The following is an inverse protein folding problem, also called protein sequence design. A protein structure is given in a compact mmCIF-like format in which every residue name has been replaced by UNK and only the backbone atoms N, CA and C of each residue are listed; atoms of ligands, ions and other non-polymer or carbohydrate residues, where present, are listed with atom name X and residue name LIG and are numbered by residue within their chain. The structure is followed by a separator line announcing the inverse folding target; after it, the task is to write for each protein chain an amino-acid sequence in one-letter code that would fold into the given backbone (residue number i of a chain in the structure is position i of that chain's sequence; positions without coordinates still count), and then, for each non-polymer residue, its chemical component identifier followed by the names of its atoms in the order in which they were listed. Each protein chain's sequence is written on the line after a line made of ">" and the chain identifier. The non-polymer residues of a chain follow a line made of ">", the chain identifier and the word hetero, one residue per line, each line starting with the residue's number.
data_IF_308952057701
#
_entry.id   IF_308952057701
#
_cell.length_a   1.000
_cell.length_b   1.000
_cell.length_c   1.000
_cell.angle_alpha   90.00
_cell.angle_beta   90.00
_cell.angle_gamma   90.00
#
_symmetry.space_group_name_H-M   'P 1'
#
loop_
_entity.id
_entity.type
_entity.pdbx_description
1 polymer ?
#
# COMPACT_ATOMS: atom_id res chain seq x y z
N UNK A 1 -23.89 -9.12 1.33
CA UNK A 1 -22.54 -9.37 2.22
C UNK A 1 -22.59 -7.74 2.85
N UNK A 2 -21.87 -7.91 3.63
CA UNK A 2 -21.62 -6.34 4.44
C UNK A 2 -20.18 -6.09 4.75
N UNK A 3 -19.31 -5.29 4.34
CA UNK A 3 -18.02 -4.60 5.17
C UNK A 3 -18.03 -3.57 5.70
N UNK A 4 -17.50 -4.16 7.24
CA UNK A 4 -17.26 -3.21 8.09
C UNK A 4 -15.92 -2.73 7.72
N UNK A 5 -15.63 -1.61 8.27
CA UNK A 5 -14.10 -0.54 8.04
C UNK A 5 -14.37 0.82 9.03
N UNK A 6 -13.33 0.84 9.22
CA UNK A 6 -12.94 2.24 10.08
C UNK A 6 -13.08 3.53 8.85
N UNK A 7 -12.94 4.48 9.04
CA UNK A 7 -13.69 5.87 8.31
C UNK A 7 -12.27 5.55 7.11
N UNK A 8 -12.98 5.84 6.02
CA UNK A 8 -11.53 6.07 5.06
C UNK A 8 -12.24 7.50 4.72
N UNK A 9 -10.28 8.22 4.67
CA UNK A 9 -10.93 9.46 4.09
C UNK A 9 -10.81 9.44 3.13
N UNK A 10 -11.37 10.77 2.89
CA UNK A 10 -11.84 11.42 1.05
C UNK A 10 -10.46 11.75 0.75
N UNK A 11 -9.25 11.67 0.80
CA UNK A 11 -7.90 11.98 0.60
C UNK A 11 -6.87 11.01 1.12
N UNK A 12 -6.90 9.80 0.43
CA UNK A 12 -5.61 8.84 1.02
C UNK A 12 -4.50 9.23 -0.02
N UNK A 13 -3.41 9.08 0.73
CA UNK A 13 -1.90 9.30 0.16
C UNK A 13 -1.81 8.05 1.25
N UNK A 14 -2.19 7.38 2.21
CA UNK A 14 -1.67 6.51 2.68
C UNK A 14 -1.72 5.39 1.99
N UNK A 15 -0.72 4.20 2.18
CA UNK A 15 -0.82 2.91 1.24
C UNK A 15 -2.02 2.17 1.62
N UNK A 16 -1.78 1.90 3.32
CA UNK A 16 -2.72 0.98 3.98
C UNK A 16 -4.23 1.63 3.54
N UNK A 17 -4.58 2.93 3.68
CA UNK A 17 -6.19 3.17 3.44
C UNK A 17 -6.14 3.35 1.64
N UNK A 18 -5.19 3.89 1.08
CA UNK A 18 -5.63 3.07 -0.88
C UNK A 18 -6.12 1.93 -0.79
N UNK A 19 -5.32 1.18 0.10
CA UNK A 19 -5.38 -0.49 -0.97
C UNK A 19 -6.58 -0.77 -0.02
N UNK A 20 -7.33 -0.61 1.14
CA UNK A 20 -8.86 -0.57 1.85
C UNK A 20 -9.61 0.13 0.75
N UNK A 21 -9.48 1.38 0.55
CA UNK A 21 -10.17 2.03 -0.61
C UNK A 21 -10.57 1.51 -1.65
N UNK A 22 -9.78 0.89 -2.26
CA UNK A 22 -9.42 0.27 -3.76
C UNK A 22 -9.94 -0.78 -3.80
N UNK A 23 -9.83 -1.69 -2.94
CA UNK A 23 -10.64 -3.23 -2.83
C UNK A 23 -12.12 -2.58 -2.39
N UNK A 24 -12.72 -1.88 -1.67
CA UNK A 24 -13.91 -1.44 -0.93
C UNK A 24 -14.48 -0.99 -2.42
N UNK A 25 -14.07 -0.30 -3.28
CA UNK A 25 -14.88 0.48 -4.20
C UNK A 25 -15.00 -1.20 -5.51
N UNK A 26 -13.91 -1.77 -5.76
CA UNK A 26 -14.01 -2.64 -6.71
C UNK A 26 -15.27 -3.95 -6.12
N UNK A 27 -14.80 -4.40 -4.92
CA UNK A 27 -16.27 -5.59 -4.52
C UNK A 27 -17.26 -4.59 -4.50
N UNK A 28 -17.57 -3.10 -4.34
CA UNK A 28 -18.95 -2.57 -4.42
C UNK A 28 -19.41 -2.11 -5.73
N UNK A 29 -18.24 -2.06 -6.84
CA UNK A 29 -18.51 -2.13 -8.04
C UNK A 29 -19.59 -3.51 -9.09
N UNK A 30 -18.55 -4.72 -8.64
CA UNK A 30 -18.65 -6.20 -8.72
C UNK A 30 -20.17 -6.95 -8.19
N UNK A 31 -20.45 -6.16 -7.08
CA UNK A 31 -21.45 -6.66 -6.25
C UNK A 31 -22.22 -5.36 -5.34
N UNK A 32 -23.55 -4.69 -6.28
CA UNK A 32 -23.61 -3.51 -6.07
C UNK A 32 -24.87 -3.77 -4.61
N UNK A 33 -25.28 -5.08 -4.31
CA UNK A 33 -25.82 -5.44 -3.10
C UNK A 33 -25.28 -5.64 -1.62
N UNK A 34 -23.88 -5.20 -1.54
CA UNK A 34 -22.83 -5.18 -0.79
C UNK A 34 -23.14 -3.61 -0.02
N UNK A 35 -23.08 -3.75 1.39
CA UNK A 35 -23.51 -2.76 2.50
C UNK A 35 -22.11 -2.39 2.87
N UNK A 36 -21.78 -1.31 2.71
CA UNK A 36 -20.42 -0.89 3.66
C UNK A 36 -21.03 -0.11 5.04
N UNK A 37 -20.45 -0.69 6.22
CA UNK A 37 -20.59 0.41 7.32
C UNK A 37 -19.44 0.52 7.39
N UNK A 38 -19.36 2.15 8.22
CA UNK A 38 -18.45 2.45 8.55
C UNK A 38 -18.67 3.16 10.16
N UNK A 39 -17.29 3.01 10.94
CA UNK A 39 -17.55 3.03 12.41
C UNK A 39 -17.23 4.83 12.88
N UNK A 40 -16.43 6.01 12.08
CA UNK A 40 -16.58 7.42 12.63
C UNK A 40 -17.32 8.24 12.12
N UNK A 41 -16.60 8.05 10.35
CA UNK A 41 -17.67 8.97 9.83
C UNK A 41 -18.07 8.36 8.19
N UNK A 42 -18.61 8.89 7.79
CA UNK A 42 -19.79 9.14 6.67
C UNK A 42 -18.62 9.12 5.13
N UNK A 43 -18.41 8.42 4.22
CA UNK A 43 -17.86 8.33 3.18
C UNK A 43 -18.63 8.45 2.33
N UNK A 44 -17.78 8.86 0.91
CA UNK A 44 -18.11 8.65 -0.46
C UNK A 44 -18.61 7.34 -0.60
N UNK A 45 -18.23 6.20 0.09
CA UNK A 45 -18.32 4.60 -0.51
C UNK A 45 -19.26 4.04 0.75
N UNK A 46 -19.43 5.05 1.85
CA UNK A 46 -20.48 4.65 2.82
C UNK A 46 -21.96 4.29 2.72
N UNK A 47 -22.59 3.20 3.16
CA UNK A 47 -23.91 3.36 3.20
C UNK A 47 -24.37 3.57 4.52
N UNK A 48 -23.89 3.17 5.54
CA UNK A 48 -24.02 3.70 6.63
C UNK A 48 -22.84 4.04 7.62
N UNK A 49 -22.81 4.49 8.59
CA UNK A 49 -21.97 5.19 9.64
C UNK A 49 -22.86 4.62 11.07
N UNK A 50 -21.73 4.05 11.82
CA UNK A 50 -22.47 3.71 13.32
C UNK A 50 -20.93 4.38 14.06
N UNK A 51 -22.01 4.85 15.46
CA UNK A 51 -21.05 4.94 16.43
C UNK A 51 -20.79 3.63 17.32
N UNK A 52 -19.83 3.12 17.24
CA UNK A 52 -19.30 1.95 17.85
C UNK A 52 -18.47 2.06 18.70
N UNK A 53 -18.58 1.65 20.02
CA UNK A 53 -17.44 1.41 20.91
C UNK A 53 -16.06 1.15 20.92
N UNK A 54 -15.07 1.57 21.28
CA UNK A 54 -13.74 0.34 20.99
C UNK A 54 -13.07 -0.82 20.41
N UNK A 55 -14.34 -1.41 21.13
CA UNK A 55 -14.87 -3.06 21.14
C UNK A 55 -15.63 -3.23 19.87
N UNK A 56 -16.21 -2.62 19.32
CA UNK A 56 -17.70 -2.75 18.27
C UNK A 56 -18.71 -3.44 19.02
N UNK A 57 -18.99 -3.24 20.19
CA UNK A 57 -19.90 -3.72 20.74
C UNK A 57 -21.13 -2.44 21.05
N UNK A 58 -21.71 -2.36 19.91
CA UNK A 58 -23.46 -2.63 19.41
C UNK A 58 -24.32 -3.30 19.35
N UNK A 59 -25.64 -2.97 19.83
CA UNK A 59 -26.37 -4.01 19.73
C UNK A 59 -27.19 -3.48 18.47
N UNK A 60 -26.99 -2.60 17.85
CA UNK A 60 -27.54 -2.06 16.41
C UNK A 60 -26.64 -2.63 15.36
N UNK A 61 -25.33 -2.85 15.36
CA UNK A 61 -24.02 -3.69 14.87
C UNK A 61 -24.69 -4.84 14.90
N UNK A 62 -24.64 -5.49 15.83
CA UNK A 62 -24.72 -6.89 16.27
C UNK A 62 -26.04 -7.36 15.50
N UNK A 63 -27.28 -6.71 14.81
CA UNK A 63 -28.44 -7.37 14.62
C UNK A 63 -28.06 -7.21 13.11
N UNK A 64 -27.28 -6.09 12.77
CA UNK A 64 -27.29 -5.63 11.02
C UNK A 64 -26.16 -7.04 10.48
N UNK A 65 -25.09 -7.88 11.69
CA UNK A 65 -24.42 -8.55 10.96
C UNK A 65 -24.69 -9.76 11.54
N UNK A 66 -25.62 -10.56 11.84
CA UNK A 66 -26.43 -11.55 12.24
C UNK A 66 -26.69 -12.47 11.46
N UNK A 67 -25.80 -13.62 11.32
CA UNK A 67 -25.71 -14.76 10.33
C UNK A 67 -25.55 -14.00 8.95
N UNK A 68 -24.62 -12.94 8.80
CA UNK A 68 -24.19 -12.38 7.16
C UNK A 68 -22.93 -12.70 7.12
N UNK A 69 -22.32 -12.28 6.08
CA UNK A 69 -20.82 -12.79 5.17
C UNK A 69 -20.67 -11.37 5.59
N UNK A 70 -19.82 -11.37 6.14
CA UNK A 70 -19.11 -10.10 6.82
C UNK A 70 -17.35 -9.46 6.36
N UNK A 71 -16.96 -9.15 5.79
CA UNK A 71 -15.77 -8.80 5.64
C UNK A 71 -15.07 -7.60 6.53
N UNK A 72 -14.50 -7.79 7.47
CA UNK A 72 -13.58 -6.26 8.45
C UNK A 72 -12.45 -6.33 8.12
N UNK A 73 -12.30 -4.43 7.63
CA UNK A 73 -10.73 -4.17 7.31
C UNK A 73 -10.96 -3.29 8.38
N UNK A 74 -9.91 -4.11 9.43
CA UNK A 74 -9.24 -3.10 10.83
C UNK A 74 -8.46 -1.93 10.38
N UNK A 75 -8.65 -0.57 10.64
CA UNK A 75 -7.88 0.15 10.78
C UNK A 75 -8.05 1.60 12.12
N UNK A 76 -6.51 1.84 12.88
CA UNK A 76 -5.35 1.52 13.09
C UNK A 76 -5.54 -0.05 13.10
N UNK A 77 -4.47 -1.49 12.41
CA UNK A 77 -4.73 -2.95 12.94
C UNK A 77 -3.45 -3.03 14.49
N UNK A 78 -3.89 -2.62 15.31
CA UNK A 78 -3.17 -2.60 16.77
C UNK A 78 -3.88 -3.97 16.70
N UNK A 79 -2.29 -5.23 17.18
CA UNK A 79 -2.91 -6.83 17.37
C UNK A 79 -3.79 -6.85 18.26
N UNK A 80 -3.51 -6.27 19.61
CA UNK A 80 -4.73 -6.71 20.43
C UNK A 80 -6.01 -6.24 20.67
N UNK A 81 -6.00 -4.95 20.18
CA UNK A 81 -7.25 -4.01 19.79
C UNK A 81 -8.18 -4.87 18.22
N UNK A 82 -7.69 -5.10 17.81
CA UNK A 82 -7.73 -6.27 16.33
C UNK A 82 -8.45 -7.38 16.94
N UNK A 83 -7.92 -7.92 17.41
CA UNK A 83 -7.99 -9.65 18.05
C UNK A 83 -9.22 -9.29 19.01
N UNK A 84 -9.23 -8.60 19.98
CA UNK A 84 -10.36 -8.44 20.69
C UNK A 84 -11.81 -8.14 19.37
N UNK A 85 -11.56 -7.76 18.46
CA UNK A 85 -12.57 -6.73 17.65
C UNK A 85 -13.35 -7.78 16.68
N UNK A 86 -12.04 -8.54 16.31
CA UNK A 86 -12.44 -9.85 15.55
C UNK A 86 -13.22 -10.82 16.42
N UNK A 87 -12.65 -10.94 17.57
CA UNK A 87 -13.14 -12.21 18.89
C UNK A 87 -14.65 -11.34 19.16
N UNK A 88 -14.72 -10.24 19.36
CA UNK A 88 -16.27 -9.96 19.34
C UNK A 88 -17.39 -10.19 18.24
N UNK A 89 -16.87 -9.76 16.87
CA UNK A 89 -17.84 -9.87 15.91
C UNK A 89 -18.10 -11.41 15.22
N UNK A 90 -17.17 -11.95 15.70
CA UNK A 90 -17.37 -13.06 15.44
C UNK A 90 -18.42 -14.18 16.25
N UNK A 91 -19.30 -13.56 17.47
CA UNK A 91 -20.17 -13.74 18.30
C UNK A 91 -21.23 -13.56 17.38
N UNK A 92 -21.41 -12.20 16.14
CA UNK A 92 -22.52 -12.29 15.83
C UNK A 92 -22.89 -12.83 14.21
N UNK A 93 -21.46 -12.77 13.63
CA UNK A 93 -21.15 -13.33 12.85
C UNK A 93 -20.98 -15.11 12.32
N UNK A 94 -20.97 -15.95 13.74
CA UNK A 94 -20.23 -17.14 13.46
C UNK A 94 -18.94 -17.28 12.47
N UNK A 95 -19.17 -18.23 11.92
CA UNK A 95 -17.93 -18.64 10.82
C UNK A 95 -18.10 -17.64 9.80
N UNK A 96 -18.58 -16.78 9.44
CA UNK A 96 -19.09 -15.90 8.20
C UNK A 96 -18.55 -14.68 8.52
N UNK A 97 -17.18 -14.51 9.14
CA UNK A 97 -16.44 -13.25 9.17
C UNK A 97 -14.94 -13.84 8.44
N UNK A 98 -15.15 -12.71 7.35
CA UNK A 98 -13.67 -12.70 7.55
C UNK A 98 -12.68 -11.51 7.05
N UNK A 99 -11.34 -11.27 7.29
CA UNK A 99 -10.57 -10.12 8.06
C UNK A 99 -9.32 -9.76 7.14
N UNK A 100 -9.94 -8.91 6.28
CA UNK A 100 -8.54 -8.29 5.48
C UNK A 100 -7.65 -7.26 6.40
N UNK A 101 -6.78 -7.70 6.31
CA UNK A 101 -5.22 -7.31 7.49
C UNK A 101 -4.39 -6.90 6.26
N UNK A 102 -4.00 -5.48 6.42
CA UNK A 102 -3.77 -4.83 5.40
C UNK A 102 -2.01 -4.43 5.63
N UNK A 103 -2.03 -4.12 7.00
CA UNK A 103 -0.92 -4.34 7.99
C UNK A 103 -0.76 -5.43 8.70
N UNK A 104 -0.03 -6.06 8.94
CA UNK A 104 0.65 -7.48 10.01
C UNK A 104 1.57 -6.82 10.74
N UNK A 105 0.76 -7.44 12.14
CA UNK A 105 2.16 -6.85 12.81
C UNK A 105 2.49 -8.40 13.79
N UNK A 106 3.19 -8.62 14.37
CA UNK A 106 3.49 -9.93 15.41
C UNK A 106 2.08 -9.86 16.38
N UNK A 107 1.84 -10.93 17.39
CA UNK A 107 0.21 -11.04 18.09
C UNK A 107 1.49 -11.75 19.04
N UNK A 108 0.77 -11.21 20.36
CA UNK A 108 1.37 -11.87 21.52
C UNK A 108 0.31 -12.86 21.68
N UNK A 109 0.02 -13.37 22.75
CA UNK A 109 -0.62 -14.68 23.24
C UNK A 109 -1.51 -14.80 23.15
N UNK A 110 -1.89 -13.81 24.01
CA UNK A 110 -3.80 -13.37 24.02
C UNK A 110 -4.19 -13.33 22.82
N UNK A 111 -3.54 -12.35 22.03
CA UNK A 111 -4.30 -11.97 20.62
C UNK A 111 -4.18 -13.31 19.95
N UNK A 112 -3.43 -14.30 19.69
CA UNK A 112 -3.33 -15.59 18.71
C UNK A 112 -4.23 -16.22 19.33
N UNK A 113 -4.73 -16.30 20.83
CA UNK A 113 -5.83 -17.59 21.61
C UNK A 113 -7.15 -16.87 21.19
N UNK A 114 -7.18 -15.29 21.00
CA UNK A 114 -8.22 -14.58 20.91
C UNK A 114 -8.90 -15.32 19.32
N UNK A 115 -7.70 -15.13 18.09
CA UNK A 115 -7.93 -15.14 16.88
C UNK A 115 -8.48 -16.61 16.50
N UNK A 116 -7.72 -17.90 17.45
CA UNK A 116 -7.86 -19.15 17.03
C UNK A 116 -9.48 -19.21 17.53
N UNK A 117 -10.01 -18.82 18.98
CA UNK A 117 -11.49 -19.01 19.21
C UNK A 117 -12.18 -18.17 18.43
N UNK A 118 -12.08 -17.06 17.51
CA UNK A 118 -12.98 -16.22 16.67
C UNK A 118 -13.21 -17.47 15.77
N UNK A 119 -12.74 -18.07 15.49
CA UNK A 119 -13.25 -18.79 13.88
C UNK A 119 -13.49 -18.53 12.58
N UNK A 120 -13.02 -16.73 13.15
CA UNK A 120 -12.58 -15.91 11.46
C UNK A 120 -11.80 -16.73 10.59
N UNK A 121 -11.64 -16.25 9.33
CA UNK A 121 -10.23 -16.58 8.40
C UNK A 121 -9.75 -15.28 7.70
N UNK A 122 -8.33 -15.08 8.13
CA UNK A 122 -7.47 -14.16 7.92
C UNK A 122 -7.24 -13.91 5.97
N UNK A 123 -7.51 -12.88 5.63
CA UNK A 123 -6.60 -12.34 4.19
C UNK A 123 -5.63 -10.92 4.36
N UNK A 124 -4.55 -11.69 4.13
CA UNK A 124 -3.17 -11.32 4.33
C UNK A 124 -2.43 -10.95 2.92
N UNK A 125 -1.58 -9.90 2.79
CA UNK A 125 -1.17 -9.11 1.83
C UNK A 125 0.44 -9.82 1.64
N UNK A 126 0.90 -10.65 2.41
CA UNK A 126 2.29 -11.41 2.39
C UNK A 126 2.41 -12.55 2.45
N UNK A 127 3.34 -12.64 2.17
CA UNK A 127 3.58 -14.47 2.16
C UNK A 127 4.34 -14.62 3.22
N UNK A 128 4.98 -13.77 3.75
CA UNK A 128 5.47 -13.63 5.80
C UNK A 128 4.35 -13.56 6.74
N UNK A 129 3.55 -12.78 6.27
CA UNK A 129 2.47 -12.66 7.47
C UNK A 129 1.52 -13.94 7.08
N UNK A 130 1.39 -14.62 5.88
CA UNK A 130 0.88 -15.92 5.32
C UNK A 130 1.19 -16.95 6.01
N UNK A 131 2.74 -17.12 6.29
CA UNK A 131 3.46 -18.07 6.94
C UNK A 131 3.12 -18.29 8.43
N UNK A 132 3.76 -17.00 9.33
CA UNK A 132 2.90 -16.46 10.45
C UNK A 132 1.76 -17.14 11.23
N UNK A 133 0.93 -16.60 10.61
CA UNK A 133 -0.91 -16.70 10.90
C UNK A 133 -1.00 -18.05 10.54
N UNK A 134 -0.16 -18.78 9.64
CA UNK A 134 -1.02 -20.19 9.34
C UNK A 134 -0.03 -20.91 10.74
N UNK A 135 1.13 -20.76 10.81
CA UNK A 135 1.58 -21.46 11.96
C UNK A 135 0.45 -21.68 13.25
N UNK A 136 -0.28 -20.79 13.30
CA UNK A 136 -1.49 -21.03 14.49
C UNK A 136 -3.06 -21.08 14.04
N UNK A 137 -3.53 -20.37 12.89
CA UNK A 137 -4.74 -20.43 12.33
C UNK A 137 -4.82 -22.03 11.05
N UNK A 138 -4.10 -22.32 10.90
CA UNK A 138 -3.48 -23.22 9.46
C UNK A 138 -4.29 -22.82 8.57
N UNK A 139 -5.45 -23.68 7.81
CA UNK A 139 -6.01 -23.20 6.15
C UNK A 139 -6.94 -21.84 6.64
N UNK A 140 -7.15 -21.34 7.67
CA UNK A 140 -8.08 -20.00 8.06
C UNK A 140 -7.21 -18.69 7.25
N UNK A 141 -6.19 -18.40 6.90
CA UNK A 141 -5.38 -17.90 6.02
C UNK A 141 -4.74 -18.13 4.72
N UNK A 142 -5.32 -17.37 4.36
CA UNK A 142 -5.17 -16.91 2.55
C UNK A 142 -4.24 -15.69 2.45
N UNK A 143 -3.78 -15.85 1.60
CA UNK A 143 -2.93 -14.74 0.77
C UNK A 143 -3.91 -13.92 -0.22
N UNK A 144 -3.26 -12.80 -0.08
CA UNK A 144 -4.12 -11.78 -1.21
C UNK A 144 -2.76 -10.83 -2.21
N UNK A 145 -2.75 -11.38 -3.59
CA UNK A 145 -2.07 -10.65 -4.03
C UNK A 145 -2.00 -8.93 -4.36
N UNK A 146 -1.55 -7.98 -3.47
CA UNK A 146 -2.54 -6.31 -3.50
C UNK A 146 -2.26 -6.12 -5.21
N UNK A 147 -3.19 -5.49 -5.61
CA UNK A 147 -3.05 -4.42 -7.10
C UNK A 147 -2.36 -3.54 -7.42
N UNK A 148 -2.91 -2.84 -8.51
CA UNK A 148 -1.87 -1.76 -9.00
C UNK A 148 -3.60 -1.37 -10.10
N UNK A 149 -4.02 0.23 -9.91
CA UNK A 149 -4.72 0.67 -11.26
C UNK A 149 -3.38 0.81 -12.20
N UNK A 150 -3.56 0.17 -13.21
CA UNK A 150 -3.10 -0.22 -14.47
C UNK A 150 -3.73 0.41 -15.49
N UNK A 151 -5.12 0.87 -15.31
CA UNK A 151 -5.39 1.93 -16.15
C UNK A 151 -4.60 3.29 -15.84
N UNK A 152 -4.91 3.34 -14.60
CA UNK A 152 -4.47 4.96 -14.40
C UNK A 152 -2.90 5.32 -14.43
N UNK A 153 -2.26 3.63 -13.75
CA UNK A 153 -0.82 3.96 -14.14
C UNK A 153 -0.71 3.58 -15.56
N UNK A 154 0.03 4.03 -16.32
CA UNK A 154 0.43 3.31 -17.63
C UNK A 154 1.32 4.26 -17.88
N UNK A 155 2.54 3.71 -18.77
CA UNK A 155 3.49 4.22 -20.04
C UNK A 155 2.78 5.48 -20.37
N UNK A 156 3.29 6.75 -20.80
CA UNK A 156 2.80 7.67 -21.88
C UNK A 156 4.14 7.76 -22.67
N UNK A 157 3.78 9.03 -23.76
CA UNK A 157 4.23 9.08 -25.32
C UNK A 157 5.97 10.01 -24.51
N UNK A 158 7.15 9.79 -24.96
CA UNK A 158 7.87 10.85 -24.97
C UNK A 158 7.66 12.32 -24.82
N UNK A 159 6.51 12.44 -25.60
CA UNK A 159 5.98 14.04 -25.71
C UNK A 159 5.86 14.40 -24.50
N UNK A 160 4.87 13.10 -24.03
CA UNK A 160 3.73 13.68 -22.63
C UNK A 160 4.71 13.57 -21.28
N UNK A 161 5.42 12.87 -21.87
CA UNK A 161 6.49 13.07 -20.77
C UNK A 161 6.92 14.07 -20.28
N UNK A 162 7.84 15.41 -21.69
CA UNK A 162 8.48 16.68 -21.32
C UNK A 162 7.45 17.73 -21.09
N UNK A 163 6.17 17.09 -21.45
CA UNK A 163 4.78 18.12 -21.17
C UNK A 163 4.76 18.20 -19.59
N UNK A 164 4.75 16.79 -18.96
CA UNK A 164 4.50 16.88 -17.69
C UNK A 164 5.89 17.21 -17.02
N UNK A 165 6.98 16.95 -17.26
CA UNK A 165 8.60 18.02 -16.86
C UNK A 165 8.47 18.92 -16.53
N UNK A 166 7.52 19.97 -18.18
CA UNK A 166 7.75 21.23 -17.79
C UNK A 166 6.46 21.57 -17.11
N UNK A 167 5.10 20.92 -16.61
CA UNK A 167 4.07 21.36 -16.16
C UNK A 167 4.56 21.43 -14.17
N UNK A 168 6.05 20.75 -13.94
CA UNK A 168 6.38 20.00 -12.64
C UNK A 168 7.37 21.16 -12.04
N UNK A 169 7.75 21.81 -13.88
CA UNK A 169 9.30 22.35 -13.22
C UNK A 169 10.74 21.40 -13.18
N UNK A 170 10.49 20.35 -14.06
CA UNK A 170 11.45 19.26 -14.14
C UNK A 170 12.72 19.68 -14.98
N UNK A 171 13.70 19.42 -15.10
CA UNK A 171 14.58 19.44 -15.82
C UNK A 171 14.41 18.04 -17.17
N UNK A 172 14.27 18.68 -17.92
CA UNK A 172 14.25 17.91 -19.56
C UNK A 172 15.17 17.21 -19.88
N UNK A 173 16.89 17.57 -19.19
CA UNK A 173 18.01 17.45 -20.29
C UNK A 173 18.50 16.17 -18.95
N UNK A 174 17.81 15.78 -17.93
CA UNK A 174 18.31 14.67 -16.70
C UNK A 174 17.29 14.07 -16.44
N UNK A 175 18.11 12.75 -16.37
CA UNK A 175 17.18 11.58 -15.96
C UNK A 175 16.62 11.39 -14.35
N UNK A 176 15.30 11.23 -14.36
CA UNK A 176 14.89 11.46 -12.94
C UNK A 176 14.47 10.47 -12.03
N UNK A 177 15.12 10.37 -11.20
CA UNK A 177 14.81 9.83 -9.95
C UNK A 177 13.62 9.90 -9.08
N UNK A 178 12.93 8.90 -8.76
CA UNK A 178 11.31 9.69 -8.10
C UNK A 178 11.21 8.41 -6.85
N UNK A 179 11.15 9.20 -5.99
CA UNK A 179 10.37 8.47 -4.47
C UNK A 179 9.49 8.92 -4.13
N UNK A 180 8.59 7.92 -3.51
CA UNK A 180 7.48 8.71 -2.85
C UNK A 180 6.62 7.45 -1.79
N UNK A 181 6.79 8.53 -0.74
CA UNK A 181 6.54 7.85 0.52
C UNK A 181 6.51 9.08 1.79
N UNK A 182 6.58 8.51 2.76
CA UNK A 182 6.71 9.02 3.98
C UNK A 182 8.32 9.69 4.32
N UNK A 183 8.04 11.08 5.00
CA UNK A 183 9.80 11.79 5.56
C UNK A 183 9.92 11.14 6.88
N UNK A 184 10.12 10.26 7.23
CA UNK A 184 10.60 9.50 8.26
C UNK A 184 11.66 8.52 7.96
N UNK A 185 12.76 8.35 9.61
CA UNK A 185 14.16 8.13 9.40
C UNK A 185 14.15 6.36 8.56
N UNK A 186 12.23 6.07 9.17
CA UNK A 186 12.32 4.34 9.02
C UNK A 186 12.26 3.99 7.40
N UNK A 187 11.96 5.12 6.31
CA UNK A 187 12.06 5.30 4.98
C UNK A 187 13.00 5.21 4.32
N UNK A 188 14.25 5.60 5.00
CA UNK A 188 15.60 5.76 4.70
C UNK A 188 15.50 6.75 3.60
N UNK A 189 14.86 7.86 3.56
CA UNK A 189 14.45 8.44 2.22
C UNK A 189 15.94 9.69 2.51
N UNK A 190 16.98 9.85 3.51
CA UNK A 190 18.09 10.61 3.62
C UNK A 190 19.12 9.73 2.64
N UNK A 191 19.02 8.81 2.03
CA UNK A 191 19.91 8.28 0.91
C UNK A 191 19.61 8.89 -0.43
N UNK A 192 18.58 9.81 -0.82
CA UNK A 192 18.14 10.17 -1.74
C UNK A 192 18.92 11.82 -1.94
N UNK A 193 19.92 12.20 -0.72
CA UNK A 193 21.25 13.03 -0.84
C UNK A 193 22.44 12.94 -1.22
N UNK A 194 22.28 11.44 -1.46
CA UNK A 194 23.67 10.67 -2.46
C UNK A 194 23.51 10.19 -4.02
N UNK A 195 22.22 10.74 -4.39
CA UNK A 195 22.05 10.94 -5.76
C UNK A 195 22.70 11.60 -6.66
N UNK A 196 23.86 11.43 -7.56
CA UNK A 196 24.53 12.27 -7.93
C UNK A 196 24.13 13.23 -9.01
N UNK A 197 24.62 14.22 -8.83
CA UNK A 197 23.88 15.86 -9.83
C UNK A 197 23.52 15.60 -11.10
N UNK A 198 23.76 14.89 -11.41
CA UNK A 198 23.73 14.29 -13.21
C UNK A 198 22.19 13.80 -13.18
N UNK A 199 21.70 13.12 -12.10
CA UNK A 199 20.19 12.92 -11.80
C UNK A 199 19.69 14.52 -11.35
N UNK A 200 18.13 14.36 -11.60
CA UNK A 200 17.38 15.01 -10.82
C UNK A 200 16.35 14.49 -9.58
N UNK A 201 16.42 14.41 -8.72
CA UNK A 201 15.95 13.64 -7.60
C UNK A 201 14.17 14.26 -7.42
N UNK A 202 13.14 13.27 -7.70
CA UNK A 202 11.74 14.14 -7.30
C UNK A 202 11.56 13.05 -6.00
N UNK A 203 11.31 14.13 -4.60
CA UNK A 203 10.68 13.42 -3.58
C UNK A 203 8.87 13.81 -3.74
N UNK A 204 8.25 12.83 -3.38
CA UNK A 204 6.99 13.41 -3.04
C UNK A 204 7.15 12.32 -1.78
N UNK A 205 6.01 13.68 -1.01
CA UNK A 205 6.24 13.25 0.21
C UNK A 205 4.35 13.07 0.62
N UNK A 206 3.92 11.72 1.41
CA UNK A 206 2.76 11.65 2.10
C UNK A 206 2.29 13.03 2.92
N UNK A 207 1.73 13.73 2.95
CA UNK A 207 0.79 14.75 3.74
C UNK A 207 0.05 14.26 4.81
N UNK A 208 -0.47 13.18 4.94
CA UNK A 208 -1.35 12.48 6.17
C UNK A 208 -0.24 12.35 7.25
N UNK A 209 1.14 12.32 7.25
CA UNK A 209 1.89 12.28 8.29
C UNK A 209 2.88 13.42 8.42
N UNK A 210 2.33 15.13 8.03
CA UNK A 210 2.85 15.65 8.25
C UNK A 210 3.68 15.79 9.78
N UNK A 211 3.19 15.97 10.33
CA UNK A 211 3.62 15.90 12.25
C UNK A 211 4.78 14.96 12.56
N UNK A 212 5.06 14.25 11.34
CA UNK A 212 6.32 13.01 12.36
C UNK A 212 6.85 13.12 11.31
N UNK A 213 7.37 14.44 10.40
CA UNK A 213 7.98 14.44 9.20
C UNK A 213 9.56 14.82 9.87
N UNK A 214 10.85 14.07 9.62
CA UNK A 214 12.49 14.47 9.99
C UNK A 214 12.51 16.39 9.37
N UNK A 215 11.63 17.22 10.38
CA UNK A 215 12.54 18.20 9.84
C UNK A 215 13.99 18.46 9.57
N UNK A 216 14.89 18.19 9.83
CA UNK A 216 16.32 18.02 9.73
C UNK A 216 16.46 17.60 8.39
N UNK A 217 16.18 16.23 8.06
CA UNK A 217 16.67 15.50 6.63
C UNK A 217 15.72 16.68 5.94
N UNK A 218 14.54 16.76 6.04
CA UNK A 218 14.11 17.84 5.30
C UNK A 218 14.68 18.77 4.64
N UNK A 219 15.13 19.63 5.52
CA UNK A 219 15.62 20.94 5.47
C UNK A 219 17.06 20.66 4.54
N UNK A 220 17.64 19.49 4.58
CA UNK A 220 19.25 19.20 3.68
C UNK A 220 18.35 18.62 2.53
N UNK A 221 17.32 17.87 2.36
CA UNK A 221 16.72 17.83 1.19
C UNK A 221 16.38 19.08 0.06
N UNK A 222 15.80 19.70 0.84
CA UNK A 222 15.09 21.18 0.28
C UNK A 222 16.45 21.94 -0.83
N UNK A 223 17.59 22.06 0.47
CA UNK A 223 18.97 22.38 0.14
C UNK A 223 19.81 21.88 -1.23
N UNK A 224 19.50 20.62 -1.53
CA UNK A 224 19.70 19.89 -2.38
C UNK A 224 19.30 21.17 -3.91
N UNK A 225 20.52 21.33 -4.71
CA UNK A 225 20.37 21.86 -6.01
C UNK A 225 19.32 20.85 -6.78
N UNK A 226 19.51 19.59 -7.24
CA UNK A 226 19.54 18.26 -8.20
C UNK A 226 17.96 17.86 -7.47
N UNK A 227 17.10 18.48 -6.95
CA UNK A 227 16.15 17.62 -6.55
C UNK A 227 14.90 18.97 -6.02
N UNK A 228 13.34 18.02 -6.70
CA UNK A 228 12.19 18.52 -6.05
C UNK A 228 11.67 18.21 -5.28
N UNK A 229 11.05 18.76 -4.11
CA UNK A 229 10.60 17.99 -3.09
C UNK A 229 9.06 18.09 -3.40
N UNK A 230 8.12 17.62 -2.95
CA UNK A 230 6.48 17.53 -3.52
C UNK A 230 6.25 17.33 -2.20
N UNK A 231 5.74 18.20 -1.12
CA UNK A 231 4.63 17.73 0.21
C UNK A 231 3.30 18.14 -0.27
N UNK A 232 2.37 18.57 -1.06
CA UNK A 232 1.33 18.44 -1.23
C UNK A 232 0.12 17.35 -1.78
N UNK A 233 -1.10 17.20 -1.44
CA UNK A 233 -1.64 16.24 -2.09
C UNK A 233 -1.77 16.63 -3.61
N UNK A 234 -1.77 15.63 -3.94
CA UNK A 234 -1.63 15.11 -5.60
C UNK A 234 -2.57 14.50 -6.12
N UNK A 235 -3.54 14.80 -6.85
CA UNK A 235 -4.99 14.05 -7.02
C UNK A 235 -4.82 13.07 -8.31
N UNK A 236 -3.81 13.76 -9.03
CA UNK A 236 -3.23 13.03 -10.57
C UNK A 236 -1.57 12.38 -10.50
N UNK A 237 -1.68 11.58 -8.62
CA UNK A 237 0.07 11.35 -8.63
C UNK A 237 0.92 10.44 -9.71
N UNK A 238 0.41 9.83 -10.49
CA UNK A 238 0.23 9.11 -11.68
C UNK A 238 1.25 9.83 -12.77
N UNK A 239 1.25 11.29 -12.63
CA UNK A 239 1.68 12.24 -13.21
C UNK A 239 3.44 12.21 -13.35
N UNK A 240 3.46 11.99 -11.65
CA UNK A 240 4.71 11.82 -11.15
C UNK A 240 5.49 10.86 -11.59
N UNK A 241 5.04 9.52 -11.74
CA UNK A 241 5.86 8.53 -12.12
C UNK A 241 6.10 8.40 -13.28
N UNK A 242 4.45 8.82 -14.40
CA UNK A 242 4.90 8.98 -15.76
C UNK A 242 5.81 10.36 -16.10
N UNK A 243 6.53 11.03 -15.57
CA UNK A 243 7.60 11.88 -16.34
C UNK A 243 9.31 11.11 -15.89
N UNK A 244 9.17 10.05 -14.12
CA UNK A 244 10.15 9.61 -14.20
C UNK A 244 10.85 9.14 -15.64
N UNK A 245 12.29 8.99 -15.09
CA UNK A 245 13.14 7.34 -15.36
C UNK A 245 13.63 6.17 -14.59
N UNK A 246 13.64 6.05 -13.32
CA UNK A 246 13.79 5.24 -12.10
C UNK A 246 12.85 5.55 -11.13
N UNK A 247 12.35 4.83 -10.76
CA UNK A 247 11.86 4.48 -9.43
C UNK A 247 13.09 4.26 -8.23
N UNK A 248 13.04 5.15 -7.45
CA UNK A 248 13.82 4.31 -5.67
C UNK A 248 13.00 4.57 -4.58
N UNK A 249 13.45 2.63 -3.92
CA UNK A 249 12.65 2.30 -2.87
C UNK A 249 13.71 1.93 -1.69
N UNK A 250 14.19 2.72 -1.05
CA UNK A 250 15.35 2.56 -0.08
C UNK A 250 15.02 1.90 0.88
N UNK A 251 13.54 1.69 1.77
CA UNK A 251 13.18 1.11 2.52
C UNK A 251 13.45 -0.19 3.19
N UNK A 252 13.78 -0.07 4.44
CA UNK A 252 14.88 -1.21 5.19
C UNK A 252 13.97 -1.65 5.93
N UNK A 253 13.50 -0.84 7.17
CA UNK A 253 12.24 -1.14 7.86
C UNK A 253 11.33 -1.45 8.24
N UNK A 254 11.10 -3.17 8.01
CA UNK A 254 9.42 -3.71 8.48
C UNK A 254 8.11 -2.87 8.32
N UNK A 255 8.39 -2.20 9.60
CA UNK A 255 7.53 -1.26 10.50
C UNK A 255 7.01 0.02 9.62
N UNK A 256 8.14 0.32 8.45
CA UNK A 256 7.86 1.52 7.84
C UNK A 256 6.80 1.57 6.64
N UNK A 257 6.86 0.30 6.28
CA UNK A 257 5.76 0.93 4.74
C UNK A 257 4.74 -0.93 5.05
N UNK A 258 3.33 -0.54 4.29
CA UNK A 258 2.98 -2.16 4.29
C UNK A 258 4.16 -3.10 3.46
N UNK A 259 4.14 -4.58 3.50
CA UNK A 259 5.00 -5.64 2.78
C UNK A 259 4.65 -5.82 1.43
N UNK A 260 3.33 -5.09 1.11
CA UNK A 260 3.29 -5.04 -0.89
C UNK A 260 3.79 -3.60 -1.20
N UNK A 261 4.58 -2.77 -1.48
CA UNK A 261 4.64 -1.01 -1.77
C UNK A 261 4.06 -1.36 -2.88
N UNK A 262 2.93 -0.45 -2.53
CA UNK A 262 2.27 0.37 -3.60
C UNK A 262 3.33 1.27 -4.60
N UNK A 263 3.33 1.82 -3.91
CA UNK A 263 4.15 3.18 -5.31
C UNK A 263 5.50 2.42 -6.01
N UNK A 264 6.00 0.98 -5.31
CA UNK A 264 6.93 0.65 -6.34
C UNK A 264 5.92 -0.10 -7.64
N UNK A 265 4.92 -1.08 -7.52
CA UNK A 265 4.37 -1.20 -8.25
C UNK A 265 3.45 -0.35 -9.35
N UNK A 266 3.05 1.00 -9.01
CA UNK A 266 2.47 1.99 -9.47
C UNK A 266 3.77 2.20 -10.30
N UNK A 267 4.90 2.19 -10.01
CA UNK A 267 6.50 3.25 -10.88
C UNK A 267 6.19 1.93 -12.07
N UNK A 268 6.33 1.04 -12.15
CA UNK A 268 7.01 -0.48 -12.64
C UNK A 268 4.97 -0.34 -13.60
N UNK A 269 4.27 -0.36 -13.54
CA UNK A 269 3.46 -0.09 -13.91
C UNK A 269 2.99 0.92 -14.81
N UNK A 270 3.71 1.89 -14.65
CA UNK A 270 4.09 3.10 -15.42
C UNK A 270 5.16 2.91 -16.74
N UNK A 271 5.89 1.83 -16.29
CA UNK A 271 6.80 1.42 -16.86
C UNK A 271 8.43 1.86 -16.70
N UNK A 272 8.64 2.49 -15.88
CA UNK A 272 10.28 2.93 -15.35
C UNK A 272 10.50 1.78 -14.38
N UNK A 273 12.21 1.81 -14.54
CA UNK A 273 12.59 0.31 -13.80
C UNK A 273 12.31 0.99 -12.05
N UNK A 274 12.39 -0.21 -10.89
CA UNK A 274 12.23 -0.21 -9.88
C UNK A 274 13.64 -0.20 -9.36
N UNK A 275 14.28 0.27 -8.60
CA UNK A 275 15.72 0.24 -7.40
C UNK A 275 14.94 0.13 -6.53
N UNK A 276 15.65 -1.21 -5.98
CA UNK A 276 14.52 -1.21 -4.74
C UNK A 276 15.64 -2.79 -3.51
N UNK A 277 15.23 -2.40 -2.32
CA UNK A 277 15.99 -3.31 -1.34
C UNK A 277 15.48 -3.77 -1.18
N UNK A 278 15.50 -5.68 -0.39
CA UNK A 278 15.07 -6.84 -0.27
C UNK A 278 13.60 -6.82 0.61
N UNK A 279 12.62 -5.78 0.52
CA UNK A 279 11.51 -5.27 1.31
C UNK A 279 10.17 -6.21 0.95
N UNK A 280 9.99 -6.62 1.61
CA UNK A 280 8.46 -7.60 1.77
C UNK A 280 8.22 -8.36 0.73
N UNK A 281 7.28 -7.93 -0.09
CA UNK A 281 6.58 -9.00 -1.55
C UNK A 281 7.65 -8.17 -2.72
N UNK A 282 8.33 -7.30 -2.67
CA UNK A 282 9.18 -6.38 -3.98
C UNK A 282 10.40 -7.68 -3.90
N UNK A 283 10.85 -8.92 -2.68
CA UNK A 283 11.96 -9.85 -3.16
C UNK A 283 11.32 -10.43 -4.29
N UNK A 284 9.75 -11.06 -4.55
CA UNK A 284 10.20 -12.03 -5.69
C UNK A 284 9.89 -11.26 -7.25
N UNK A 285 9.79 -10.02 -7.03
CA UNK A 285 9.70 -9.17 -8.11
C UNK A 285 11.00 -8.85 -8.65
N UNK A 286 12.49 -8.66 -7.65
CA UNK A 286 13.89 -8.33 -7.88
C UNK A 286 14.49 -9.55 -8.98
N UNK A 287 13.91 -10.80 -9.65
CA UNK A 287 14.50 -11.80 -10.43
C UNK A 287 13.42 -10.95 -11.82
N UNK A 288 12.69 -9.99 -11.68
CA UNK A 288 11.82 -9.90 -13.04
C UNK A 288 12.73 -8.72 -13.58
N UNK A 289 12.49 -8.87 -14.95
CA UNK A 289 12.89 -7.87 -15.89
C UNK A 289 12.17 -6.25 -15.24
N UNK A 290 13.75 -5.26 -15.25
CA UNK A 290 13.24 -4.20 -14.83
C UNK A 290 12.80 -3.54 -13.48
N UNK A 291 13.13 -4.59 -12.44
CA UNK A 291 13.58 -4.44 -10.96
C UNK A 291 14.84 -4.82 -10.65
N UNK A 292 15.75 -3.86 -9.88
CA UNK A 292 16.94 -3.94 -9.84
C UNK A 292 17.09 -4.53 -7.81
N UNK A 293 17.51 -5.15 -7.29
CA UNK A 293 18.12 -5.13 -6.08
C UNK A 293 19.12 -4.07 -5.49
N UNK A 294 18.69 -3.31 -4.75
CA UNK A 294 19.42 -2.26 -4.00
C UNK A 294 20.31 -3.27 -2.40
N UNK A 295 21.22 -3.49 -3.10
CA UNK A 295 22.20 -4.01 -1.77
C UNK A 295 23.12 -3.03 -1.12
N UNK A 296 23.50 -2.28 -1.96
CA UNK A 296 24.23 -1.05 -1.06
C UNK A 296 23.80 -0.15 -1.40
N UNK A 297 24.08 1.00 -0.23
CA UNK A 297 23.69 2.51 -0.30
C UNK A 297 24.86 3.38 -0.07
N UNK A 298 25.86 2.91 0.09
CA UNK A 298 27.01 3.42 -0.12
C UNK A 298 27.07 4.62 -1.42
N UNK A 299 27.26 5.93 -1.73
CA UNK A 299 27.37 6.47 -2.47
C UNK A 299 27.66 6.15 -4.16
N UNK A 300 28.82 5.19 -3.80
CA UNK A 300 29.41 4.92 -5.33
C UNK A 300 28.78 3.79 -5.94
N UNK A 301 28.38 3.39 -4.80
CA UNK A 301 27.78 1.81 -5.33
C UNK A 301 26.52 2.15 -5.76
N UNK A 302 25.56 2.94 -5.03
CA UNK A 302 24.39 3.50 -5.35
C UNK A 302 23.84 4.52 -6.82
N UNK A 303 24.83 5.09 -7.40
CA UNK A 303 25.08 5.94 -8.24
C UNK A 303 25.42 5.07 -9.17
N UNK A 304 26.33 4.07 -9.36
CA UNK A 304 26.75 3.09 -10.48
C UNK A 304 25.63 2.27 -10.95
N UNK A 305 24.68 1.37 -9.53
CA UNK A 305 23.82 1.34 -10.19
C UNK A 305 22.67 2.19 -10.77
N UNK A 306 22.60 3.00 -10.70
CA UNK A 306 21.70 4.23 -11.33
C UNK A 306 21.98 4.20 -12.64
N UNK A 307 23.55 4.88 -12.68
CA UNK A 307 23.57 4.82 -14.59
C UNK A 307 23.52 3.22 -15.06
N UNK A 308 23.86 2.19 -14.73
CA UNK A 308 23.80 1.02 -15.05
C UNK A 308 22.08 1.29 -15.31
N UNK A 309 21.20 1.02 -14.65
CA UNK A 309 19.49 1.30 -14.47
C UNK A 309 19.18 2.04 -15.64
N UNK A 310 19.51 3.31 -15.60
CA UNK A 310 19.16 4.38 -16.78
C UNK A 310 20.02 4.45 -18.26
N UNK A 311 20.83 3.45 -18.34
CA UNK A 311 21.04 2.85 -20.03
C UNK A 311 20.55 1.79 -20.54
N UNK A 312 19.73 0.88 -19.37
CA UNK A 312 19.25 -0.41 -19.88
C UNK A 312 17.27 -0.04 -20.50
N UNK A 313 17.51 -0.52 -21.35
CA UNK A 313 15.90 -0.69 -21.80
C UNK A 313 15.37 -2.04 -21.01
N UNK A 314 14.18 -1.82 -20.25
CA UNK A 314 13.27 -2.75 -19.54
C UNK A 314 11.79 -2.47 -19.55
N UNK A 315 11.10 -3.68 -19.33
CA UNK A 315 9.80 -3.64 -19.23
C UNK A 315 9.13 -4.22 -18.08
N UNK A 316 9.42 -3.45 -17.19
CA UNK A 316 8.70 -3.83 -15.18
C UNK A 316 7.31 -3.78 -15.60
N UNK A 317 6.63 -3.36 -16.28
CA UNK A 317 5.12 -3.55 -16.60
C UNK A 317 4.48 -5.31 -16.69
N UNK A 318 4.82 -5.62 -17.75
CA UNK A 318 4.33 -6.69 -17.72
C UNK A 318 4.82 -7.93 -16.45
N UNK A 319 5.45 -7.21 -16.05
CA UNK A 319 5.61 -8.28 -14.19
C UNK A 319 4.68 -8.04 -13.12
N UNK A 320 4.11 -6.48 -13.18
CA UNK A 320 2.63 -5.93 -12.47
C UNK A 320 1.57 -6.31 -13.38
N UNK A 321 1.34 -6.49 -14.23
CA UNK A 321 0.00 -6.71 -15.08
C UNK A 321 -1.24 -7.34 -14.39
N UNK A 322 -0.98 -8.82 -13.51
CA UNK A 322 -1.45 -9.60 -12.53
C UNK A 322 -1.28 -8.77 -11.06
N UNK A 323 -1.12 -7.98 -11.13
CA UNK A 323 -1.39 -6.94 -9.67
C UNK A 323 -2.54 -6.22 -9.46
N UNK A 324 -3.80 -6.58 -10.57
CA UNK A 324 -4.75 -5.64 -10.52
C UNK A 324 -5.82 -5.77 -9.65
N UNK A 325 -6.40 -4.53 -9.43
CA UNK A 325 -7.12 -4.52 -8.29
C UNK A 325 -8.63 -5.53 -8.16
N UNK A 326 -9.07 -5.81 -9.52
CA UNK A 326 -10.01 -6.39 -9.82
C UNK A 326 -10.06 -7.70 -9.34
N UNK A 327 -8.78 -8.29 -10.20
CA UNK A 327 -8.55 -9.35 -9.47
C UNK A 327 -8.47 -9.52 -8.09
N UNK A 328 -7.61 -8.89 -7.03
CA UNK A 328 -7.95 -8.69 -5.88
C UNK A 328 -9.34 -8.88 -5.16
N UNK A 329 -10.44 -8.20 -5.62
CA UNK A 329 -11.50 -8.30 -5.24
C UNK A 329 -12.47 -9.42 -5.50
N UNK A 330 -11.94 -9.87 -6.84
CA UNK A 330 -12.71 -11.23 -7.15
C UNK A 330 -12.18 -12.44 -6.44
N UNK A 331 -10.94 -12.10 -5.77
CA UNK A 331 -10.39 -13.10 -4.82
C UNK A 331 -10.65 -13.37 -3.66
N UNK A 332 -10.87 -12.27 -2.83
CA UNK A 332 -12.03 -11.70 -1.78
C UNK A 332 -13.38 -12.48 -1.77
N UNK A 333 -13.92 -12.48 -2.54
CA UNK A 333 -15.42 -12.46 -3.16
C UNK A 333 -15.70 -14.14 -3.28
N UNK A 334 -14.74 -14.89 -3.92
CA UNK A 334 -14.54 -16.33 -4.24
C UNK A 334 -13.82 -16.72 -2.49
N UNK A 335 -13.40 -16.02 -1.81
CA UNK A 335 -13.10 -16.65 -0.48
C UNK A 335 -14.61 -16.22 0.94
N UNK A 336 -15.13 -15.44 0.44
CA UNK A 336 -16.31 -15.08 1.09
C UNK A 336 -17.40 -15.90 0.64
N UNK A 337 -17.84 -16.63 -0.47
CA UNK A 337 -18.69 -16.88 -0.95
C UNK A 337 -18.27 -18.50 -0.86
N UNK A 338 -17.14 -19.32 -0.50
CA UNK A 338 -16.82 -20.35 -0.21
C UNK A 338 -17.42 -20.65 1.35
N UNK A 339 -18.77 -21.52 1.50
CA UNK A 339 -19.99 -22.16 2.24
C UNK A 339 -18.49 -23.33 3.13
#
# INVERSE_FOLDING_TARGET
>A
MIILTNSLAKKTDEGSLKTADSIIRRIKRMCPATKVITFERETDISDESVRANKLLLNRGLASRVRKKSVLYVPFPARPIATALRIFVLSRFTGRNLKVLLVMCSPMDSLSKWLLKLSGAELIVISRSALEYYRIFLGDRVHYLKLGVDTVRFCPVEDRRKMELRDKYGIPRDKKVVLHVGHLNAGRNVGTLLSVAPEFHTVLVVSTQTADQQDRQLRSRLLAKENMTLLDSYLPDIQELYQLADIYLFPVQNPESCIDAPLSALEAAACGIPVVATLYGELKELLSQDGFYPLEDMEPEALNELLRKVAAKSCSPRESVLEYDWNHAAEIILQIIMRK
#
